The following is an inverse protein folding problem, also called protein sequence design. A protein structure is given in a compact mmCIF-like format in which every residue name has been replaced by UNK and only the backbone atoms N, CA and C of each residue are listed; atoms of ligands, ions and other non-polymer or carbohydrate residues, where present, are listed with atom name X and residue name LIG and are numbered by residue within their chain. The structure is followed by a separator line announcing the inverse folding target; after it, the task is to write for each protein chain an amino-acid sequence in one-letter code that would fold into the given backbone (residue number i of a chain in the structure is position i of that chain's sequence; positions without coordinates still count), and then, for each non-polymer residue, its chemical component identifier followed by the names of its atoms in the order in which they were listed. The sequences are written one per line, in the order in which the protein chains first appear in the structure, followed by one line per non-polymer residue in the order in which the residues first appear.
data_IF_259818070513
#
_entry.id   IF_259818070513
#
_cell.length_a   1.000
_cell.length_b   1.000
_cell.length_c   1.000
_cell.angle_alpha   90.00
_cell.angle_beta   90.00
_cell.angle_gamma   90.00
#
_symmetry.space_group_name_H-M   'P 1'
#
loop_
_entity.id
_entity.type
_entity.pdbx_description
1 polymer ?
#
# COMPACT_ATOMS: atom_id res chain seq x y z
N UNK A 1 17.72 16.13 -10.17
CA UNK A 1 17.68 16.20 -8.84
C UNK A 1 17.15 15.61 -7.59
N UNK A 2 16.75 14.13 -8.22
CA UNK A 2 16.95 13.03 -7.14
C UNK A 2 18.81 12.42 -7.11
N UNK A 3 19.45 12.72 -7.94
CA UNK A 3 21.24 12.05 -7.67
C UNK A 3 21.90 13.02 -6.63
N UNK A 4 21.13 14.55 -6.48
CA UNK A 4 21.62 15.30 -5.48
C UNK A 4 21.52 15.27 -4.10
N UNK A 5 20.23 14.53 -4.05
CA UNK A 5 19.22 14.36 -2.84
C UNK A 5 19.52 13.29 -2.21
N UNK A 6 20.13 12.22 -3.28
CA UNK A 6 20.60 10.79 -2.36
C UNK A 6 21.83 11.20 -2.05
N UNK A 7 23.10 11.88 -2.29
CA UNK A 7 23.96 12.00 -1.97
C UNK A 7 24.36 13.06 -0.90
N UNK A 8 23.51 13.53 -0.25
CA UNK A 8 22.86 14.49 0.60
C UNK A 8 22.76 13.66 1.47
N UNK A 9 21.66 12.53 1.51
CA UNK A 9 20.80 11.77 2.71
C UNK A 9 21.89 10.52 3.02
N UNK A 10 22.85 10.32 2.11
CA UNK A 10 23.55 9.21 2.15
C UNK A 10 25.08 10.16 3.07
N UNK A 11 25.54 11.37 3.14
CA UNK A 11 26.75 11.97 3.57
C UNK A 11 25.95 12.24 4.83
N UNK A 12 24.43 12.65 5.44
CA UNK A 12 23.68 13.16 6.51
C UNK A 12 23.55 11.53 7.42
N UNK A 13 23.78 10.25 6.44
CA UNK A 13 23.46 9.25 7.53
C UNK A 13 24.48 8.13 7.07
N UNK A 14 26.10 8.22 7.87
CA UNK A 14 26.86 7.71 7.15
C UNK A 14 27.04 6.02 7.83
N UNK A 15 25.70 5.60 8.82
CA UNK A 15 25.72 4.77 9.37
C UNK A 15 24.75 3.61 8.29
N UNK A 16 24.44 4.22 7.44
CA UNK A 16 23.80 3.27 6.42
C UNK A 16 24.25 1.78 6.02
N UNK A 17 23.75 1.03 6.13
CA UNK A 17 24.32 -0.54 5.46
C UNK A 17 23.94 -0.70 3.91
N UNK A 18 24.72 -1.39 3.51
CA UNK A 18 24.58 -1.21 1.60
C UNK A 18 23.15 -1.85 1.10
N UNK A 19 22.44 -2.86 2.10
CA UNK A 19 21.01 -2.95 1.82
C UNK A 19 20.08 -1.87 2.21
N UNK A 20 20.30 -0.87 3.07
CA UNK A 20 19.34 -0.07 3.12
C UNK A 20 19.69 1.07 2.04
N UNK A 21 20.62 1.31 2.04
CA UNK A 21 21.74 2.46 0.47
C UNK A 21 20.63 1.89 -0.87
N UNK A 22 20.91 0.55 -1.18
CA UNK A 22 20.18 -0.54 -2.74
C UNK A 22 18.45 -0.09 -1.95
N UNK A 23 17.76 -0.13 -0.98
CA UNK A 23 16.34 0.06 -0.63
C UNK A 23 16.00 1.77 -0.62
N UNK A 24 16.71 2.35 -0.41
CA UNK A 24 16.48 3.80 -0.50
C UNK A 24 16.72 4.23 -1.98
N UNK A 25 17.45 3.57 -2.62
CA UNK A 25 18.06 3.99 -4.41
C UNK A 25 16.52 3.55 -5.15
N UNK A 26 16.14 2.30 -5.05
CA UNK A 26 15.16 1.56 -5.64
C UNK A 26 13.44 2.05 -5.20
N UNK A 27 13.27 3.25 -4.06
CA UNK A 27 12.40 3.82 -3.48
C UNK A 27 12.37 4.99 -4.48
N UNK A 28 13.21 5.50 -4.76
CA UNK A 28 13.57 6.89 -5.19
C UNK A 28 13.40 6.50 -6.52
N UNK A 29 14.44 5.71 -7.13
CA UNK A 29 13.62 5.66 -8.75
C UNK A 29 12.06 5.24 -8.89
N UNK A 30 11.56 4.37 -8.10
CA UNK A 30 10.15 4.00 -8.21
C UNK A 30 9.40 5.54 -8.27
N UNK A 31 9.37 6.01 -6.86
CA UNK A 31 8.99 7.65 -7.23
C UNK A 31 9.23 8.24 -8.04
N UNK A 32 10.35 8.45 -8.30
CA UNK A 32 10.64 9.60 -9.76
C UNK A 32 9.74 8.64 -11.41
N UNK A 33 9.90 7.44 -11.42
CA UNK A 33 9.44 6.28 -12.14
C UNK A 33 7.95 6.48 -12.53
N UNK A 34 7.05 6.48 -11.20
CA UNK A 34 5.47 6.74 -10.99
C UNK A 34 5.51 8.48 -11.22
N UNK A 35 6.56 9.22 -11.01
CA UNK A 35 6.23 10.88 -11.40
C UNK A 35 5.67 11.42 -10.11
N UNK A 36 5.67 10.10 -8.49
CA UNK A 36 4.91 11.04 -7.39
C UNK A 36 5.29 12.25 -6.92
N UNK A 37 6.41 12.64 -6.91
CA UNK A 37 7.06 13.61 -6.80
C UNK A 37 6.01 15.27 -7.75
N UNK A 38 6.16 14.69 -8.77
CA UNK A 38 5.20 15.89 -9.84
C UNK A 38 3.63 15.74 -9.52
N UNK A 39 3.14 14.81 -9.32
CA UNK A 39 1.76 14.26 -8.62
C UNK A 39 1.69 15.30 -7.25
N UNK A 40 2.55 15.33 -6.12
CA UNK A 40 2.50 15.36 -5.35
C UNK A 40 3.06 17.33 -4.74
N UNK A 41 3.57 17.83 -5.98
CA UNK A 41 4.01 19.01 -6.43
C UNK A 41 2.36 19.43 -6.64
N UNK A 42 1.72 18.81 -7.42
CA UNK A 42 0.73 19.50 -8.64
C UNK A 42 -0.84 19.63 -7.34
N UNK A 43 -0.74 18.55 -6.26
CA UNK A 43 -1.83 18.64 -5.56
C UNK A 43 -1.30 19.48 -4.56
N UNK A 44 -0.05 20.09 -3.78
CA UNK A 44 0.25 21.27 -2.89
C UNK A 44 0.00 22.70 -3.74
N UNK A 45 0.46 22.38 -5.02
CA UNK A 45 -0.49 23.48 -5.76
C UNK A 45 -1.12 23.72 -5.70
N UNK A 46 -2.03 22.82 -5.92
CA UNK A 46 -3.90 22.88 -5.87
C UNK A 46 -4.33 23.15 -4.87
N UNK A 47 -3.28 22.87 -3.47
CA UNK A 47 -3.68 23.30 -2.06
C UNK A 47 -3.57 24.68 -1.87
N UNK A 48 -2.47 24.94 -2.53
CA UNK A 48 -2.26 26.15 -2.50
C UNK A 48 -2.62 27.39 -2.98
N UNK A 49 -3.32 27.11 -4.23
CA UNK A 49 -4.39 28.06 -5.26
C UNK A 49 -5.64 27.70 -4.70
N UNK A 50 -6.29 26.64 -4.22
CA UNK A 50 -7.66 26.98 -3.52
C UNK A 50 -7.57 26.95 -1.78
N UNK A 51 -6.87 27.73 -1.68
CA UNK A 51 -6.86 28.90 -0.38
C UNK A 51 -8.61 29.44 0.07
N UNK A 52 -9.52 28.07 0.05
CA UNK A 52 -11.06 27.71 0.21
C UNK A 52 -10.97 27.53 1.53
N UNK A 53 -10.66 27.92 2.67
CA UNK A 53 -10.85 27.63 3.95
C UNK A 53 -10.96 26.26 4.77
N UNK A 54 -10.86 25.52 3.85
CA UNK A 54 -11.09 23.51 4.62
C UNK A 54 -10.49 22.79 3.33
N UNK A 55 -8.80 22.74 3.57
CA UNK A 55 -7.74 22.60 2.92
C UNK A 55 -7.88 20.95 2.80
N UNK A 56 -8.13 19.92 3.98
CA UNK A 56 -9.03 18.92 4.23
C UNK A 56 -9.70 18.04 3.00
N UNK A 57 -10.75 19.21 3.15
CA UNK A 57 -12.20 19.01 2.78
C UNK A 57 -11.87 18.68 0.86
N UNK A 58 -11.46 19.87 0.24
CA UNK A 58 -11.04 19.35 -1.07
C UNK A 58 -10.11 18.27 -1.71
N UNK A 59 -9.28 18.43 -0.48
CA UNK A 59 -8.06 17.03 -0.76
C UNK A 59 -9.15 15.50 -1.04
N UNK A 60 -9.91 15.91 0.22
CA UNK A 60 -10.68 14.64 -0.07
C UNK A 60 -12.04 14.50 -1.33
N UNK A 61 -12.80 15.72 -1.30
CA UNK A 61 -13.40 15.31 -2.90
C UNK A 61 -12.55 14.97 -3.87
N UNK A 62 -10.89 15.55 -3.76
CA UNK A 62 -10.28 15.70 -5.37
C UNK A 62 -10.04 13.73 -5.39
N UNK A 63 -9.61 13.43 -4.19
CA UNK A 63 -9.32 12.09 -4.06
C UNK A 63 -10.60 10.93 -3.98
N UNK A 64 -11.85 11.67 -3.88
CA UNK A 64 -13.20 10.83 -4.13
C UNK A 64 -13.60 11.03 -5.68
N UNK A 65 -12.95 11.56 -6.16
CA UNK A 65 -13.44 12.09 -7.65
C UNK A 65 -12.50 11.14 -8.36
N UNK A 66 -11.24 10.48 -8.15
CA UNK A 66 -10.57 9.45 -8.48
C UNK A 66 -11.18 7.82 -8.00
N UNK A 67 -12.44 8.10 -7.89
CA UNK A 67 -13.06 6.65 -6.94
C UNK A 67 -13.08 5.56 -8.15
N UNK A 68 -12.83 5.51 -9.19
CA UNK A 68 -12.58 4.45 -10.02
C UNK A 68 -10.97 4.24 -10.72
N UNK A 69 -9.87 4.46 -10.15
CA UNK A 69 -8.84 3.54 -10.49
C UNK A 69 -8.24 2.28 -9.21
N UNK A 70 -8.45 1.58 -9.90
CA UNK A 70 -7.70 0.50 -8.69
C UNK A 70 -6.59 1.08 -8.11
N UNK A 71 -6.41 1.47 -7.06
CA UNK A 71 -5.02 1.94 -6.08
C UNK A 71 -4.75 0.74 -6.20
N UNK A 72 -4.90 -0.60 -5.90
CA UNK A 72 -4.49 -1.61 -5.65
C UNK A 72 -4.43 -2.34 -6.77
N UNK A 73 -3.46 -3.16 -7.36
CA UNK A 73 -2.90 -4.26 -8.04
C UNK A 73 -2.39 -5.46 -7.92
N UNK A 74 -2.65 -6.49 -8.49
CA UNK A 74 -2.01 -7.95 -7.85
C UNK A 74 -1.23 -7.77 -6.89
N UNK A 75 0.19 -7.01 -7.37
CA UNK A 75 1.64 -7.18 -7.30
C UNK A 75 1.73 -6.36 -5.54
N UNK A 76 0.35 -5.47 -5.45
CA UNK A 76 0.54 -4.65 -4.28
C UNK A 76 -0.10 -6.07 -3.07
N UNK A 77 -1.19 -6.63 -3.27
CA UNK A 77 -1.47 -8.03 -2.44
C UNK A 77 -0.31 -8.47 -2.38
N UNK A 78 0.55 -9.17 -3.43
CA UNK A 78 1.16 -9.94 -3.10
C UNK A 78 2.47 -9.75 -2.05
N UNK A 79 2.56 -8.17 -1.87
CA UNK A 79 3.89 -7.40 -1.10
C UNK A 79 3.20 -7.82 0.36
N UNK A 80 2.10 -7.27 0.71
CA UNK A 80 1.29 -7.22 1.27
C UNK A 80 1.33 -9.23 2.00
N UNK A 81 1.36 -9.88 1.28
CA UNK A 81 1.39 -10.87 1.76
C UNK A 81 2.66 -11.34 2.60
N UNK A 82 3.92 -10.80 1.18
CA UNK A 82 5.53 -10.81 2.04
C UNK A 82 5.73 -10.50 3.27
N UNK A 83 4.81 -9.41 3.55
CA UNK A 83 4.74 -8.96 4.71
C UNK A 83 4.63 -9.94 5.91
N UNK A 84 3.66 -10.48 5.92
CA UNK A 84 3.06 -11.69 6.78
C UNK A 84 4.16 -12.95 6.64
N UNK A 85 4.20 -13.33 5.39
CA UNK A 85 5.16 -14.84 5.70
C UNK A 85 6.49 -14.25 5.79
N UNK A 86 7.15 -13.74 6.90
CA UNK A 86 8.07 -13.63 7.51
C UNK A 86 9.10 -14.89 7.26
N UNK A 87 8.63 -15.98 7.22
CA UNK A 87 9.53 -16.90 7.61
C UNK A 87 9.89 -17.91 6.22
N UNK A 88 8.93 -17.45 5.26
CA UNK A 88 9.04 -17.52 3.73
C UNK A 88 8.30 -19.22 3.81
N UNK A 89 7.23 -19.54 4.93
CA UNK A 89 6.10 -20.84 4.88
C UNK A 89 5.56 -20.99 3.44
N UNK A 90 5.28 -19.71 2.93
CA UNK A 90 4.23 -19.45 1.77
C UNK A 90 2.55 -19.54 2.45
N UNK A 91 2.66 -19.46 4.06
CA UNK A 91 1.31 -19.24 4.16
C UNK A 91 1.20 -18.95 5.33
N UNK A 92 0.32 -17.99 5.78
CA UNK A 92 0.04 -17.09 6.99
C UNK A 92 -1.38 -17.40 7.37
N UNK A 93 -1.54 -17.37 8.67
CA UNK A 93 -2.66 -17.21 9.71
C UNK A 93 -4.13 -16.49 9.11
N UNK A 94 -4.76 -16.41 9.55
CA UNK A 94 -6.11 -16.01 9.22
C UNK A 94 -6.01 -14.64 9.51
N UNK A 95 -5.71 -13.96 10.58
CA UNK A 95 -5.27 -13.58 11.41
C UNK A 95 -4.90 -11.85 10.71
N UNK A 96 -3.79 -12.36 9.53
CA UNK A 96 -3.18 -12.17 8.71
C UNK A 96 -3.75 -11.54 7.15
N UNK A 97 -4.83 -11.97 7.20
CA UNK A 97 -6.33 -11.30 6.07
C UNK A 97 -6.77 -10.18 6.78
N UNK A 98 -7.35 -10.53 7.67
CA UNK A 98 -7.62 -9.58 8.71
C UNK A 98 -7.18 -8.22 8.01
N UNK A 99 -6.04 -8.07 8.99
CA UNK A 99 -4.79 -7.07 8.77
C UNK A 99 -4.70 -6.80 7.55
N UNK A 100 -4.74 -7.19 6.75
CA UNK A 100 -4.48 -7.19 5.47
C UNK A 100 -5.26 -6.26 4.23
N UNK A 101 -6.63 -7.04 4.90
CA UNK A 101 -8.31 -6.34 4.88
C UNK A 101 -7.95 -4.89 5.21
N UNK A 102 -7.83 -4.60 6.16
CA UNK A 102 -7.47 -3.25 7.05
C UNK A 102 -6.57 -2.29 6.40
N UNK A 103 -5.39 -2.99 6.28
CA UNK A 103 -4.36 -1.98 5.35
C UNK A 103 -4.50 -1.75 3.79
N UNK A 104 -5.46 -1.96 3.43
CA UNK A 104 -6.52 -1.80 2.15
C UNK A 104 -7.40 -1.06 2.43
N UNK A 105 -8.01 -0.54 3.80
CA UNK A 105 -9.05 0.21 4.07
C UNK A 105 -10.17 -0.58 3.86
N UNK A 106 -10.17 -1.64 3.87
CA UNK A 106 -11.44 -2.38 4.28
C UNK A 106 -11.62 -3.08 5.98
N UNK A 107 -13.02 -2.60 6.14
CA UNK A 107 -13.00 -3.13 7.44
C UNK A 107 -14.40 -4.13 7.55
N UNK A 108 -13.94 -5.44 7.38
CA UNK A 108 -15.00 -6.37 7.65
C UNK A 108 -15.16 -6.64 9.21
N UNK A 109 -15.63 -7.46 9.48
CA UNK A 109 -16.15 -8.54 10.94
C UNK A 109 -15.30 -9.91 10.26
N UNK A 110 -14.79 -10.62 11.56
CA UNK A 110 -14.35 -11.73 11.33
C UNK A 110 -15.32 -12.92 10.91
N UNK A 111 -17.12 -12.55 11.60
CA UNK A 111 -17.72 -13.58 11.16
C UNK A 111 -18.54 -13.18 9.76
N UNK A 112 -18.31 -12.51 8.72
CA UNK A 112 -18.46 -11.84 7.33
C UNK A 112 -17.92 -12.43 6.55
N UNK A 113 -16.58 -12.53 6.89
CA UNK A 113 -15.38 -13.18 6.12
C UNK A 113 -15.38 -14.39 6.62
N UNK A 114 -15.62 -15.18 7.53
CA UNK A 114 -16.28 -16.87 7.97
C UNK A 114 -17.35 -17.32 6.90
N UNK A 115 -18.45 -16.64 6.91
CA UNK A 115 -19.73 -17.04 5.89
C UNK A 115 -19.37 -16.98 4.60
N UNK A 116 -18.45 -15.92 4.02
CA UNK A 116 -18.01 -15.99 2.98
C UNK A 116 -16.66 -16.90 2.10
N UNK A 117 -15.81 -17.09 3.58
CA UNK A 117 -14.47 -17.73 2.75
C UNK A 117 -14.45 -19.54 4.20
N UNK A 118 -15.59 -19.62 4.77
CA UNK A 118 -15.56 -20.43 5.46
C UNK A 118 -14.58 -21.91 5.26
N UNK A 119 -14.75 -22.24 3.95
CA UNK A 119 -13.77 -23.63 3.41
C UNK A 119 -12.08 -23.05 3.35
N UNK A 120 -11.42 -22.00 3.68
CA UNK A 120 -10.59 -21.47 3.59
C UNK A 120 -10.13 -21.71 5.10
N UNK A 121 -11.32 -20.68 5.49
CA UNK A 121 -11.05 -20.26 6.89
C UNK A 121 -10.59 -21.46 8.06
N UNK A 122 -11.21 -22.46 7.53
CA UNK A 122 -11.31 -23.78 8.66
C UNK A 122 -10.33 -24.08 8.49
N UNK A 123 -9.36 -23.92 7.42
CA UNK A 123 -7.77 -24.41 7.51
C UNK A 123 -6.92 -23.99 8.03
N UNK A 124 -6.94 -22.99 9.08
CA UNK A 124 -6.11 -22.28 9.85
C UNK A 124 -5.37 -21.29 9.11
N UNK A 125 -4.91 -21.72 7.95
CA UNK A 125 -3.85 -21.24 6.86
C UNK A 125 -4.19 -20.77 5.73
N UNK A 126 -3.47 -19.59 5.12
CA UNK A 126 -4.24 -18.97 3.82
C UNK A 126 -2.74 -19.30 3.26
N UNK A 127 -2.71 -19.78 1.72
CA UNK A 127 -1.16 -19.99 0.60
C UNK A 127 -1.37 -18.30 0.16
N UNK A 128 -0.44 -18.18 -0.79
CA UNK A 128 -0.34 -16.76 -1.51
C UNK A 128 -1.48 -16.46 -2.22
N UNK A 129 -1.99 -17.17 -3.47
CA UNK A 129 -3.37 -17.26 -4.11
C UNK A 129 -4.33 -17.09 -3.49
N UNK A 130 -4.66 -17.69 -2.51
CA UNK A 130 -6.20 -17.18 -1.47
C UNK A 130 -5.77 -16.03 -1.08
N UNK A 131 -4.87 -15.62 -0.93
CA UNK A 131 -4.94 -14.37 0.47
C UNK A 131 -4.98 -13.28 -0.74
N UNK A 132 -4.41 -13.47 -1.93
CA UNK A 132 -4.28 -12.22 -3.16
C UNK A 132 -5.50 -12.04 -3.68
N UNK A 133 -6.55 -13.43 -3.85
CA UNK A 133 -7.52 -13.79 -4.28
C UNK A 133 -9.29 -12.57 -3.21
N UNK A 134 -8.61 -13.37 -1.88
CA UNK A 134 -9.58 -12.73 -1.07
C UNK A 134 -9.24 -11.00 -0.65
N UNK A 135 -8.09 -10.27 -1.01
CA UNK A 135 -8.03 -8.87 -0.58
C UNK A 135 -8.53 -8.79 -2.44
N UNK A 136 -8.27 -9.07 -3.26
CA UNK A 136 -8.81 -8.54 -4.63
C UNK A 136 -9.96 -8.82 -4.89
N UNK A 137 -11.08 -9.63 -4.33
CA UNK A 137 -12.39 -9.53 -4.55
C UNK A 137 -13.27 -8.96 -3.15
N UNK A 138 -12.80 -8.29 -1.84
CA UNK A 138 -13.11 -7.85 -1.06
C UNK A 138 -13.18 -6.33 -1.61
N UNK A 139 -11.79 -6.16 -2.19
CA UNK A 139 -11.55 -4.72 -2.97
C UNK A 139 -12.30 -4.33 -3.74
N UNK A 140 -12.81 -5.43 -4.87
CA UNK A 140 -13.71 -4.94 -6.15
C UNK A 140 -14.97 -4.66 -5.65
N UNK A 141 -15.44 -4.99 -3.89
CA UNK A 141 -16.68 -4.95 -3.84
C UNK A 141 -16.77 -3.72 -3.43
N UNK A 142 -15.83 -2.93 -2.88
CA UNK A 142 -16.03 -1.38 -2.16
C UNK A 142 -17.02 -0.64 -2.99
#
# INVERSE_FOLDING_TARGET
MASQLLEKLFQNNPHLNEIQKDQIQETLKYLENHKISLLFEELLSQLIFEMSNQPRKTLLDALKNYKNQQFFDTTDYEVIFEHFDTFNDKTVKINSILQGLQIIGITKSEEELNQKYSAILKKGFVNKNEFVDILNNEYSQR
#
